data_IF_886807236835
#
_entry.id   IF_886807236835
#
_cell.length_a   1.000
_cell.length_b   1.000
_cell.length_c   1.000
_cell.angle_alpha   90.00
_cell.angle_beta   90.00
_cell.angle_gamma   90.00
#
_symmetry.space_group_name_H-M   'P 1'
#
loop_
_entity.id
_entity.type
_entity.pdbx_description
1 polymer ?
#
# COMPACT_ATOMS: atom_id res chain seq x y z
N UNK A 1 -20.69 -20.30 -19.64
CA UNK A 1 -18.97 -21.23 -19.15
C UNK A 1 -18.39 -20.53 -19.04
N UNK A 2 -17.76 -19.58 -20.44
CA UNK A 2 -16.45 -19.24 -20.39
C UNK A 2 -16.42 -17.59 -20.19
N UNK A 3 -17.52 -16.98 -19.70
CA UNK A 3 -17.99 -15.86 -18.51
C UNK A 3 -18.02 -15.63 -17.02
N UNK A 4 -18.47 -17.11 -16.72
CA UNK A 4 -18.12 -17.11 -15.53
C UNK A 4 -16.73 -17.85 -15.08
N UNK A 5 -15.97 -18.40 -15.99
CA UNK A 5 -14.12 -18.68 -15.52
C UNK A 5 -13.67 -17.69 -15.86
N UNK A 6 -13.53 -16.11 -16.59
CA UNK A 6 -12.99 -15.29 -16.82
C UNK A 6 -13.38 -15.00 -14.84
N UNK A 7 -14.55 -14.96 -14.67
CA UNK A 7 -14.65 -14.00 -13.60
C UNK A 7 -14.11 -14.62 -12.64
N UNK A 8 -14.08 -15.82 -12.03
CA UNK A 8 -13.52 -16.65 -11.10
C UNK A 8 -11.91 -16.64 -11.45
N UNK A 9 -11.35 -16.38 -12.59
CA UNK A 9 -10.14 -16.35 -13.08
C UNK A 9 -9.14 -14.35 -12.43
N UNK A 10 -10.54 -13.46 -12.82
CA UNK A 10 -9.89 -12.72 -12.17
C UNK A 10 -9.98 -12.06 -11.16
N UNK A 11 -10.86 -12.71 -10.24
CA UNK A 11 -11.73 -12.82 -8.51
C UNK A 11 -9.92 -13.41 -7.90
N UNK A 12 -9.55 -14.61 -8.72
CA UNK A 12 -8.41 -15.22 -7.90
C UNK A 12 -7.81 -14.12 -7.62
N UNK A 13 -7.03 -13.11 -9.03
CA UNK A 13 -5.46 -12.87 -9.06
C UNK A 13 -5.25 -11.87 -7.64
N UNK A 14 -6.90 -11.65 -7.14
CA UNK A 14 -6.73 -10.74 -5.99
C UNK A 14 -6.33 -11.39 -4.92
N UNK A 15 -6.09 -12.75 -4.82
CA UNK A 15 -5.03 -13.89 -4.14
C UNK A 15 -3.58 -14.67 -4.37
N UNK A 16 -3.45 -14.04 -5.58
CA UNK A 16 -2.32 -14.18 -6.22
C UNK A 16 -2.60 -16.17 -7.33
N UNK A 17 -3.77 -16.14 -7.34
CA UNK A 17 -4.38 -17.71 -7.89
C UNK A 17 -3.77 -17.26 -9.73
N UNK A 18 -3.17 -17.44 -9.65
CA UNK A 18 -2.58 -17.16 -11.47
C UNK A 18 -1.70 -18.90 -11.95
N UNK A 19 -1.73 -19.02 -13.11
CA UNK A 19 -0.72 -20.13 -13.55
C UNK A 19 0.24 -19.41 -13.84
N UNK A 20 1.62 -19.60 -13.70
CA UNK A 20 2.58 -19.13 -14.23
C UNK A 20 2.89 -18.92 -15.63
N UNK A 21 2.27 -20.38 -16.21
CA UNK A 21 2.52 -19.92 -17.70
C UNK A 21 1.80 -18.92 -18.55
N UNK A 22 1.08 -18.93 -18.18
CA UNK A 22 -0.05 -17.61 -18.07
C UNK A 22 0.20 -16.13 -17.95
N UNK A 23 0.81 -15.93 -16.79
CA UNK A 23 1.74 -15.19 -16.81
C UNK A 23 2.90 -14.71 -16.86
N UNK A 24 3.07 -14.89 -17.90
CA UNK A 24 5.04 -15.30 -18.27
C UNK A 24 4.99 -14.93 -19.85
N UNK A 25 5.35 -13.50 -19.94
CA UNK A 25 5.37 -12.80 -20.88
C UNK A 25 7.02 -12.45 -21.80
N UNK A 26 7.07 -12.05 -22.74
CA UNK A 26 8.42 -11.44 -23.65
C UNK A 26 8.90 -10.03 -23.68
N UNK A 27 7.55 -9.51 -23.62
CA UNK A 27 7.40 -8.31 -23.90
C UNK A 27 7.18 -7.29 -22.86
N UNK A 28 7.41 -6.11 -22.30
CA UNK A 28 6.91 -5.49 -21.67
C UNK A 28 5.02 -5.00 -21.96
N UNK A 29 5.02 -4.51 -23.14
CA UNK A 29 3.96 -4.56 -23.97
C UNK A 29 2.56 -5.26 -23.87
N UNK A 30 3.43 -6.50 -23.63
CA UNK A 30 2.18 -7.52 -23.42
C UNK A 30 1.92 -8.00 -22.37
N UNK A 31 2.68 -7.36 -20.90
CA UNK A 31 2.29 -7.91 -19.43
C UNK A 31 0.40 -6.95 -19.82
N UNK A 32 -0.32 -7.59 -19.37
CA UNK A 32 -1.95 -7.18 -19.23
C UNK A 32 -1.78 -5.93 -17.99
N UNK A 33 -2.39 -5.39 -17.75
CA UNK A 33 -2.92 -4.24 -16.57
C UNK A 33 -3.87 -4.99 -15.73
N UNK A 34 -3.10 -5.93 -15.16
CA UNK A 34 -4.21 -7.28 -13.83
C UNK A 34 -5.12 -6.27 -13.03
N UNK A 35 -4.29 -4.80 -12.64
CA UNK A 35 -4.95 -4.26 -11.37
C UNK A 35 -6.62 -3.64 -12.29
N UNK A 36 -6.27 -3.30 -13.53
CA UNK A 36 -7.54 -2.65 -14.27
C UNK A 36 -8.77 -3.94 -14.10
N UNK A 37 -8.08 -5.10 -14.76
CA UNK A 37 -9.05 -6.46 -14.61
C UNK A 37 -9.76 -6.56 -13.89
N UNK A 38 -9.34 -6.55 -12.59
CA UNK A 38 -10.08 -6.39 -11.06
C UNK A 38 -10.35 -5.07 -10.67
N UNK A 39 -11.06 -4.11 -11.11
CA UNK A 39 -11.51 -2.86 -10.75
C UNK A 39 -12.77 -2.79 -10.31
N UNK A 40 -13.71 -3.89 -11.38
CA UNK A 40 -15.12 -3.96 -10.72
C UNK A 40 -15.44 -5.40 -9.42
N UNK A 41 -14.45 -5.74 -9.06
CA UNK A 41 -14.30 -6.68 -8.01
C UNK A 41 -13.85 -5.73 -6.66
N UNK A 42 -13.15 -5.04 -6.69
CA UNK A 42 -12.44 -4.05 -5.71
C UNK A 42 -13.83 -3.42 -5.32
N UNK A 43 -14.84 -2.90 -5.91
CA UNK A 43 -15.96 -1.79 -5.81
C UNK A 43 -17.00 -2.46 -5.64
N UNK A 44 -17.37 -3.95 -5.77
CA UNK A 44 -18.15 -4.73 -5.30
C UNK A 44 -18.06 -5.40 -3.93
N UNK A 45 -16.85 -5.54 -3.59
CA UNK A 45 -16.38 -5.80 -2.12
C UNK A 45 -16.07 -5.07 -1.58
N UNK A 46 -16.38 -3.69 -1.79
CA UNK A 46 -16.18 -2.36 -0.99
C UNK A 46 -17.70 -2.69 -0.53
N UNK A 47 -18.45 -2.52 -1.53
CA UNK A 47 -19.81 -2.39 -1.04
C UNK A 47 -20.75 -3.17 -0.30
N UNK A 48 -20.02 -4.36 -0.57
CA UNK A 48 -20.68 -5.72 0.11
C UNK A 48 -20.09 -5.75 1.78
N UNK A 49 -18.48 -4.99 1.81
CA UNK A 49 -18.29 -4.62 3.29
C UNK A 49 -18.69 -3.86 4.03
N UNK A 50 -19.30 -2.60 3.27
CA UNK A 50 -20.23 -1.38 3.57
C UNK A 50 -21.83 -2.16 4.60
N UNK A 51 -22.31 -2.95 3.50
CA UNK A 51 -23.71 -3.63 3.69
C UNK A 51 -23.23 -4.15 4.67
N UNK A 52 -22.49 -5.46 4.83
CA UNK A 52 -22.35 -6.22 6.10
C UNK A 52 -21.74 -5.65 7.65
N UNK A 53 -21.36 -4.57 7.32
CA UNK A 53 -20.64 -3.21 8.74
C UNK A 53 -21.71 -2.57 8.98
N UNK A 54 -23.02 -2.45 8.29
CA UNK A 54 -24.07 -1.40 8.79
C UNK A 54 -24.85 -2.46 9.09
N UNK A 55 -24.86 -3.85 8.91
CA UNK A 55 -26.06 -5.18 8.64
C UNK A 55 -25.30 -5.18 10.46
N UNK A 56 -24.74 -5.44 10.62
CA UNK A 56 -23.51 -6.36 11.69
C UNK A 56 -23.50 -5.05 13.18
N UNK A 57 -23.59 -3.52 12.74
CA UNK A 57 -23.31 -2.45 14.32
C UNK A 57 -23.63 -1.39 14.10
N UNK A 58 -24.81 -1.28 13.08
CA UNK A 58 -26.26 -0.32 12.47
C UNK A 58 -25.27 1.13 12.64
N UNK A 59 -24.08 0.78 12.44
CA UNK A 59 -22.93 2.08 12.21
C UNK A 59 -23.09 1.66 10.81
N UNK A 60 -22.79 3.60 10.29
CA UNK A 60 -22.64 3.96 9.01
C UNK A 60 -20.67 4.31 8.92
N UNK A 61 -19.88 4.04 8.08
CA UNK A 61 -18.89 4.57 7.80
C UNK A 61 -18.29 5.85 7.99
N UNK A 62 -17.61 6.57 7.98
CA UNK A 62 -17.12 7.94 7.98
C UNK A 62 -17.23 8.20 6.42
N UNK A 63 -18.10 8.54 5.73
CA UNK A 63 -18.26 8.65 4.29
C UNK A 63 -17.62 9.74 4.17
N UNK A 64 -16.81 10.91 4.90
CA UNK A 64 -16.10 12.10 4.55
C UNK A 64 -14.77 11.09 4.55
N UNK A 65 -14.22 9.81 5.23
CA UNK A 65 -12.96 9.42 5.37
C UNK A 65 -13.11 8.34 4.54
N UNK A 66 -14.01 7.99 3.81
CA UNK A 66 -13.62 7.15 2.39
C UNK A 66 -13.55 7.97 1.41
N UNK A 67 -14.21 9.01 0.97
CA UNK A 67 -14.33 10.05 0.10
C UNK A 67 -12.56 10.44 0.36
N UNK A 68 -11.71 10.72 1.61
CA UNK A 68 -10.43 10.72 1.49
C UNK A 68 -9.35 10.02 1.17
N UNK A 69 -9.69 8.77 1.08
CA UNK A 69 -9.05 7.41 0.95
C UNK A 69 -9.45 7.33 -0.42
N UNK A 70 -10.54 7.62 -1.24
CA UNK A 70 -10.68 7.69 -3.08
C UNK A 70 -9.81 8.74 -3.22
N UNK A 71 -9.86 10.21 -2.80
CA UNK A 71 -9.15 11.12 -3.42
C UNK A 71 -7.95 10.97 -3.52
N UNK A 72 -6.88 10.63 -2.30
CA UNK A 72 -6.05 9.77 -2.25
C UNK A 72 -5.53 9.21 -3.62
N UNK A 73 -6.46 7.99 -3.83
CA UNK A 73 -6.18 7.00 -4.94
C UNK A 73 -6.06 7.72 -6.23
N UNK A 74 -6.90 8.73 -6.12
CA UNK A 74 -7.26 9.38 -7.36
C UNK A 74 -5.70 10.36 -8.01
N UNK A 75 -5.38 10.72 -6.78
CA UNK A 75 -4.21 11.60 -6.85
C UNK A 75 -2.91 10.51 -7.16
N UNK A 76 -3.09 9.34 -6.55
CA UNK A 76 -1.83 8.62 -6.43
C UNK A 76 -2.12 7.88 -8.01
N UNK A 77 -3.09 7.40 -8.71
CA UNK A 77 -3.30 7.27 -9.98
C UNK A 77 -2.74 8.32 -11.26
N UNK A 78 -2.71 9.90 -10.93
CA UNK A 78 -2.41 10.73 -11.73
C UNK A 78 -0.99 10.79 -11.54
N UNK A 79 -0.32 10.67 -10.38
CA UNK A 79 1.17 10.28 -10.43
C UNK A 79 2.00 9.19 -10.98
N UNK A 80 1.09 8.30 -11.30
CA UNK A 80 1.33 6.59 -11.87
C UNK A 80 1.85 7.29 -13.42
N UNK A 81 0.72 8.62 -14.24
CA UNK A 81 1.30 8.58 -15.35
C UNK A 81 2.68 9.57 -15.47
N UNK A 82 3.08 9.69 -14.37
CA UNK A 82 4.40 10.63 -14.39
C UNK A 82 5.70 9.95 -14.44
N UNK A 83 5.48 9.14 -13.24
CA UNK A 83 6.70 8.45 -12.70
C UNK A 83 6.49 7.05 -13.29
N UNK A 84 5.39 6.01 -13.34
CA UNK A 84 5.67 4.87 -13.93
C UNK A 84 6.64 4.58 -15.03
N UNK A 85 6.68 5.15 -16.41
CA UNK A 85 7.42 5.33 -17.47
C UNK A 85 8.70 5.34 -16.67
N UNK A 86 8.82 6.26 -16.34
CA UNK A 86 10.05 6.96 -16.01
C UNK A 86 11.29 5.79 -15.14
N UNK A 87 10.71 5.12 -14.07
CA UNK A 87 10.91 3.85 -13.22
C UNK A 87 10.85 2.33 -13.96
N UNK A 88 10.01 2.29 -14.73
CA UNK A 88 10.37 1.23 -15.69
C UNK A 88 11.16 1.28 -16.80
N UNK A 89 11.45 2.25 -17.03
CA UNK A 89 12.77 2.91 -18.40
C UNK A 89 14.41 2.32 -17.23
N UNK A 90 13.78 3.25 -16.11
CA UNK A 90 15.08 2.43 -15.22
C UNK A 90 15.32 1.59 -15.05
N UNK A 91 14.63 0.82 -14.57
CA UNK A 91 14.88 -0.47 -14.63
C UNK A 91 15.14 -1.36 -15.55
N UNK A 92 14.34 -1.36 -16.84
CA UNK A 92 14.46 -2.38 -18.38
C UNK A 92 16.12 -1.69 -18.62
N UNK A 93 16.56 -0.14 -18.31
CA UNK A 93 18.23 0.25 -18.51
C UNK A 93 18.83 -0.65 -17.86
N UNK A 94 18.72 -0.68 -16.13
CA UNK A 94 19.65 -1.46 -15.32
C UNK A 94 19.77 -2.72 -16.14
N UNK A 95 18.28 -3.43 -16.51
CA UNK A 95 18.90 -4.79 -16.65
C UNK A 95 19.29 -4.64 -18.00
N UNK A 96 18.97 -3.94 -19.07
CA UNK A 96 19.38 -4.02 -20.49
C UNK A 96 22.00 -3.62 -20.05
N UNK A 97 21.82 -3.40 -19.22
CA UNK A 97 23.10 -2.69 -19.38
C UNK A 97 24.01 -3.88 -18.07
N UNK A 98 23.39 -4.09 -17.23
CA UNK A 98 24.47 -4.59 -15.68
C UNK A 98 23.52 -5.83 -14.99
N UNK A 99 22.88 -6.32 -16.22
CA UNK A 99 22.56 -7.83 -15.70
C UNK A 99 23.48 -8.50 -15.40
N UNK A 100 23.66 -9.36 -14.36
CA UNK A 100 24.68 -10.36 -13.82
C UNK A 100 24.20 -11.87 -14.73
N UNK A 101 23.10 -12.09 -15.05
CA UNK A 101 22.53 -13.32 -15.49
C UNK A 101 21.16 -12.97 -15.99
N UNK A 102 21.06 -13.52 -16.72
CA UNK A 102 19.88 -13.90 -17.59
C UNK A 102 18.70 -15.13 -17.24
N UNK A 103 18.06 -14.63 -16.64
CA UNK A 103 16.79 -15.70 -16.12
C UNK A 103 15.98 -15.69 -17.22
N UNK A 104 15.27 -17.20 -17.96
CA UNK A 104 14.62 -17.09 -19.04
C UNK A 104 12.71 -17.04 -18.25
N UNK A 105 12.21 -15.72 -18.97
CA UNK A 105 10.84 -15.55 -18.45
C UNK A 105 10.01 -16.69 -18.40
N UNK A 106 10.10 -17.74 -19.56
CA UNK A 106 9.07 -19.17 -19.37
C UNK A 106 9.01 -19.50 -18.32
N UNK A 107 10.20 -19.81 -18.04
CA UNK A 107 10.80 -20.92 -16.83
C UNK A 107 10.03 -20.70 -15.32
N UNK A 108 9.18 -21.40 -15.14
CA UNK A 108 8.18 -21.70 -13.74
C UNK A 108 9.49 -21.50 -12.55
N UNK A 109 10.74 -21.28 -12.60
CA UNK A 109 11.53 -21.08 -11.29
C UNK A 109 11.83 -19.58 -11.73
N UNK A 110 11.85 -19.29 -12.84
CA UNK A 110 12.25 -17.51 -12.91
C UNK A 110 11.03 -16.81 -12.01
N UNK A 111 9.95 -17.14 -12.17
CA UNK A 111 7.98 -16.75 -11.58
C UNK A 111 8.67 -17.01 -10.49
N UNK A 112 8.77 -17.96 -9.96
CA UNK A 112 8.90 -18.36 -8.54
C UNK A 112 10.02 -17.53 -7.43
N UNK A 113 11.38 -17.07 -8.49
CA UNK A 113 12.16 -16.47 -7.82
C UNK A 113 11.66 -14.83 -8.08
N UNK A 114 10.98 -14.69 -9.01
CA UNK A 114 10.66 -13.24 -8.90
C UNK A 114 9.42 -12.95 -8.08
N UNK A 115 8.70 -13.68 -7.78
CA UNK A 115 7.28 -14.20 -6.44
C UNK A 115 8.58 -13.51 -5.39
N UNK A 116 9.48 -14.73 -4.82
CA UNK A 116 10.11 -14.19 -3.59
C UNK A 116 10.53 -12.35 -3.37
N UNK A 117 11.45 -12.14 -4.42
CA UNK A 117 12.19 -11.26 -4.45
C UNK A 117 11.31 -10.05 -4.79
N UNK A 118 10.77 -10.24 -5.20
CA UNK A 118 9.36 -8.66 -5.01
C UNK A 118 8.79 -8.28 -4.27
N UNK A 119 8.20 -9.91 -3.18
CA UNK A 119 7.63 -9.73 -1.94
C UNK A 119 8.68 -9.23 -0.77
N UNK A 120 10.00 -10.02 -1.32
CA UNK A 120 11.38 -9.66 -0.18
C UNK A 120 11.51 -8.01 -0.24
N UNK A 121 11.79 -7.90 -1.69
CA UNK A 121 11.63 -5.78 -1.48
C UNK A 121 10.78 -5.23 -0.91
N UNK A 122 9.26 -5.61 -1.33
CA UNK A 122 8.45 -5.08 -0.60
C UNK A 122 8.41 -4.69 1.00
N UNK A 123 8.90 -5.94 1.49
CA UNK A 123 8.79 -6.09 2.88
C UNK A 123 10.03 -5.02 3.64
N UNK A 124 11.09 -4.94 2.99
CA UNK A 124 11.96 -3.63 2.83
C UNK A 124 11.92 -2.16 2.51
N UNK A 125 11.14 -2.45 2.01
CA UNK A 125 10.65 -1.00 1.38
C UNK A 125 9.39 -0.60 2.66
N UNK A 126 8.46 -1.44 2.76
CA UNK A 126 7.76 -1.07 3.97
C UNK A 126 8.04 -0.79 4.82
N UNK A 127 9.05 -1.51 5.62
CA UNK A 127 9.99 -1.18 7.15
C UNK A 127 10.59 -0.03 6.91
N UNK A 128 11.01 0.35 5.75
CA UNK A 128 11.58 1.73 5.63
C UNK A 128 10.69 3.12 5.37
N UNK A 129 9.82 2.57 4.86
CA UNK A 129 8.35 3.64 5.07
C UNK A 129 8.22 3.86 6.47
N UNK A 130 8.15 2.92 7.61
CA UNK A 130 7.51 3.37 8.80
C UNK A 130 9.20 3.71 9.29
N UNK A 131 10.39 3.36 9.41
CA UNK A 131 11.64 3.79 10.02
C UNK A 131 12.75 4.86 9.49
N UNK A 132 11.95 5.63 8.73
CA UNK A 132 12.46 6.67 7.86
C UNK A 132 12.16 8.03 7.89
N UNK A 133 12.05 8.84 8.56
CA UNK A 133 10.97 9.81 8.51
C UNK A 133 10.63 10.39 6.99
N UNK A 134 11.23 11.12 6.55
CA UNK A 134 11.19 11.41 4.85
C UNK A 134 10.46 10.20 3.97
N UNK A 135 10.85 9.19 4.35
CA UNK A 135 9.81 7.96 3.66
C UNK A 135 8.37 8.11 4.22
N UNK A 136 8.74 7.71 5.52
CA UNK A 136 7.12 8.30 6.20
C UNK A 136 6.16 8.95 5.89
N UNK A 137 6.86 9.72 5.68
CA UNK A 137 6.18 11.33 5.09
C UNK A 137 5.47 10.48 3.75
N UNK A 138 5.75 10.10 2.85
CA UNK A 138 4.52 9.01 1.96
C UNK A 138 3.85 8.37 2.39
N UNK A 139 4.40 7.61 3.31
CA UNK A 139 3.23 6.00 3.60
C UNK A 139 2.69 6.50 4.80
N UNK A 140 2.80 7.91 5.77
CA UNK A 140 1.51 8.26 6.78
C UNK A 140 0.79 8.58 5.85
N UNK A 141 0.37 8.94 4.88
CA UNK A 141 -0.68 9.10 4.07
C UNK A 141 -1.88 7.89 4.32
N UNK A 142 -1.29 6.49 3.87
CA UNK A 142 -1.79 5.42 4.02
C UNK A 142 -2.24 4.76 5.25
N UNK A 143 -2.04 5.31 6.42
CA UNK A 143 -1.88 5.55 7.89
C UNK A 143 -2.95 6.50 8.50
N UNK A 144 -3.06 7.25 7.57
CA UNK A 144 -3.71 8.58 8.24
C UNK A 144 -5.58 8.13 8.54
N UNK A 145 -5.89 7.03 7.68
CA UNK A 145 -7.42 6.94 8.16
C UNK A 145 -7.81 6.22 9.66
N UNK A 146 -8.90 7.09 10.17
CA UNK A 146 -9.47 6.34 11.43
C UNK A 146 -10.32 5.40 11.41
N UNK A 147 -10.51 5.19 10.29
CA UNK A 147 -11.31 3.80 9.49
C UNK A 147 -10.73 2.80 9.14
N UNK A 148 -10.77 1.22 9.39
CA UNK A 148 -10.05 0.64 8.70
C UNK A 148 -10.99 -0.22 8.07
N UNK A 149 -10.89 -0.61 6.80
CA UNK A 149 -11.45 -1.01 5.84
C UNK A 149 -11.21 -1.25 4.42
N UNK A 150 -12.08 -1.95 3.20
CA UNK A 150 -11.12 -1.90 1.87
C UNK A 150 -10.93 -0.84 1.29
N UNK A 151 -11.83 0.36 1.61
CA UNK A 151 -11.11 1.57 0.97
C UNK A 151 -9.98 2.49 1.42
N UNK A 152 -9.26 1.87 3.15
CA UNK A 152 -8.24 2.32 3.42
C UNK A 152 -6.92 1.82 2.66
N UNK A 153 -7.39 0.64 1.90
CA UNK A 153 -6.22 0.34 0.76
C UNK A 153 -6.33 1.30 -0.45
N UNK A 154 -7.05 2.15 -1.05
CA UNK A 154 -6.89 3.41 -1.73
C UNK A 154 -6.39 4.40 -1.43
N UNK A 155 -6.06 4.49 -0.23
CA UNK A 155 -5.42 5.60 0.51
C UNK A 155 -4.10 5.64 0.33
N UNK A 156 -3.64 6.32 -0.63
CA UNK A 156 -2.22 6.34 -1.41
C UNK A 156 -1.81 7.52 -1.63
N UNK A 157 -0.34 7.96 -1.17
CA UNK A 157 0.66 9.00 -1.57
C UNK A 157 1.43 9.16 -2.82
N UNK A 158 0.91 10.36 -3.68
CA UNK A 158 1.79 10.82 -5.12
C UNK A 158 3.52 10.25 -5.01
N UNK A 159 4.26 10.42 -3.84
CA UNK A 159 5.01 10.00 -3.74
C UNK A 159 5.56 8.50 -3.54
N UNK A 160 4.59 7.44 -2.76
CA UNK A 160 5.14 5.95 -2.26
C UNK A 160 5.63 5.32 -3.83
N UNK A 161 5.09 5.75 -4.97
CA UNK A 161 5.45 4.99 -6.37
C UNK A 161 7.24 5.69 -6.61
N UNK A 162 7.22 6.46 -6.35
CA UNK A 162 8.75 7.26 -7.00
C UNK A 162 9.66 6.47 -5.92
N UNK A 163 9.17 6.13 -4.30
CA UNK A 163 10.82 5.59 -3.64
C UNK A 163 10.26 4.19 -3.47
N UNK A 164 9.48 3.37 -3.90
CA UNK A 164 9.44 2.21 -3.96
C UNK A 164 9.61 1.64 -5.17
N UNK A 165 10.07 2.36 -6.35
CA UNK A 165 10.93 1.77 -7.53
C UNK A 165 12.62 1.45 -7.07
N UNK A 166 12.71 3.27 -6.71
CA UNK A 166 14.01 2.93 -6.09
C UNK A 166 14.61 1.65 -5.77
N UNK A 167 13.83 1.64 -4.86
CA UNK A 167 14.22 -0.05 -3.65
C UNK A 167 13.77 -1.82 -4.87
N UNK A 168 13.58 -1.27 -5.62
CA UNK A 168 13.44 -2.66 -6.18
C UNK A 168 14.09 -2.37 -7.37
N UNK A 169 15.17 -1.36 -7.98
CA UNK A 169 15.89 -0.94 -8.99
C UNK A 169 17.28 -2.07 -8.38
N UNK A 170 17.37 -2.85 -7.40
CA UNK A 170 18.46 -3.94 -7.48
C UNK A 170 17.95 -4.65 -7.77
N UNK A 171 16.69 -5.39 -7.96
CA UNK A 171 16.24 -7.01 -8.66
C UNK A 171 16.39 -6.50 -10.07
N UNK A 172 16.97 -5.68 -10.64
CA UNK A 172 16.68 -5.43 -12.10
C UNK A 172 17.96 -6.48 -12.54
N UNK A 173 19.17 -6.57 -11.93
CA UNK A 173 20.39 -7.04 -12.17
C UNK A 173 20.46 -8.39 -12.39
N UNK A 174 18.81 -9.48 -11.96
CA UNK A 174 18.75 -10.70 -12.12
C UNK A 174 17.23 -11.29 -12.69
N UNK A 175 16.05 -10.13 -12.06
CA UNK A 175 14.74 -10.41 -12.47
C UNK A 175 14.43 -10.13 -13.87
N UNK A 176 13.69 -10.56 -14.58
CA UNK A 176 13.39 -9.92 -16.43
C UNK A 176 12.40 -8.67 -15.50
N UNK A 177 12.26 -7.81 -16.41
CA UNK A 177 11.23 -6.43 -16.25
C UNK A 177 9.86 -7.23 -16.66
N UNK A 178 9.82 -8.08 -17.24
CA UNK A 178 8.42 -8.60 -17.62
C UNK A 178 7.74 -9.57 -16.09
N UNK A 179 8.78 -10.42 -15.78
CA UNK A 179 8.09 -10.85 -14.91
C UNK A 179 8.28 -10.03 -13.11
N UNK A 180 8.76 -9.09 -13.20
CA UNK A 180 8.72 -8.29 -12.32
C UNK A 180 7.44 -7.55 -12.24
N UNK A 181 6.60 -6.63 -13.74
CA UNK A 181 5.98 -6.24 -13.45
C UNK A 181 4.84 -6.88 -13.18
N UNK A 182 4.62 -7.84 -13.35
CA UNK A 182 3.99 -9.04 -13.60
C UNK A 182 4.08 -9.50 -11.91
N UNK A 183 4.54 -9.41 -10.59
CA UNK A 183 4.94 -9.88 -9.56
C UNK A 183 4.19 -8.17 -8.86
N UNK A 184 4.71 -7.18 -9.42
CA UNK A 184 4.83 -6.26 -8.75
C UNK A 184 2.70 -5.50 -8.63
N UNK A 185 2.29 -6.03 -9.53
CA UNK A 185 1.12 -5.69 -10.00
C UNK A 185 0.33 -6.87 -8.96
N UNK A 186 0.13 -8.44 -8.89
CA UNK A 186 -0.27 -9.15 -7.48
C UNK A 186 0.02 -8.39 -6.09
N UNK A 187 1.69 -8.62 -6.44
CA UNK A 187 1.65 -8.46 -5.19
C UNK A 187 0.31 -7.09 -4.39
N UNK A 188 0.93 -5.64 -5.18
CA UNK A 188 -0.46 -4.79 -4.62
C UNK A 188 -1.53 -4.86 -4.97
N UNK A 189 -2.17 -6.25 -5.35
CA UNK A 189 -3.36 -6.72 -5.53
C UNK A 189 -3.62 -7.91 -4.61
N UNK A 190 -3.23 -8.66 -3.88
CA UNK A 190 -3.43 -9.46 -2.75
C UNK A 190 -3.22 -8.20 -1.68
N UNK A 191 -2.26 -7.10 -1.48
CA UNK A 191 -2.55 -6.33 -0.52
C UNK A 191 -3.72 -5.18 -0.35
N UNK A 192 -4.81 -5.94 -1.28
CA UNK A 192 -6.11 -4.85 -1.00
C UNK A 192 -7.19 -6.06 -0.04
N UNK A 193 -7.21 -7.00 0.08
CA UNK A 193 -8.20 -7.67 0.69
C UNK A 193 -7.95 -7.91 2.01
N UNK A 194 -6.39 -7.77 1.97
CA UNK A 194 -5.80 -7.68 3.47
C UNK A 194 -6.47 -6.67 4.76
N UNK A 195 -7.37 -5.38 4.04
CA UNK A 195 -7.24 -4.27 4.38
C UNK A 195 -8.89 -4.63 5.26
N UNK A 196 -9.47 -5.15 6.36
CA UNK A 196 -11.06 -5.27 6.49
C UNK A 196 -10.82 -5.87 8.12
N UNK A 197 -11.66 -5.33 8.39
CA UNK A 197 -11.92 -6.12 10.11
C UNK A 197 -13.07 -7.14 10.07
N UNK A 198 -13.53 -7.17 8.87
CA UNK A 198 -14.43 -8.21 8.02
C UNK A 198 -14.11 -9.89 8.72
N UNK A 199 -12.63 -10.49 8.76
CA UNK A 199 -12.19 -11.18 8.17
C UNK A 199 -11.18 -11.29 10.00
N UNK A 200 -11.65 -11.96 10.88
CA UNK A 200 -11.30 -12.29 12.38
C UNK A 200 -9.78 -13.21 11.93
N UNK A 201 -9.66 -14.29 11.45
CA UNK A 201 -8.63 -14.84 11.10
C UNK A 201 -9.28 -16.01 10.07
N UNK A 202 -7.86 -16.62 9.51
CA UNK A 202 -7.83 -17.60 8.29
C UNK A 202 -7.35 -18.73 8.53
N UNK A 203 -6.82 -19.13 9.74
CA UNK A 203 -6.45 -20.16 10.74
C UNK A 203 -4.89 -20.51 10.08
N UNK A 204 -4.44 -21.31 9.81
CA UNK A 204 -2.92 -22.40 9.69
C UNK A 204 -2.28 -21.20 8.53
N UNK A 205 -3.15 -21.09 7.85
CA UNK A 205 -2.47 -19.80 6.57
C UNK A 205 -1.48 -18.61 7.02
N UNK A 206 -1.88 -18.16 8.21
CA UNK A 206 -1.35 -16.81 9.08
C UNK A 206 0.68 -17.06 9.80
N UNK A 207 0.48 -18.72 9.67
CA UNK A 207 2.03 -18.71 9.35
C UNK A 207 2.87 -18.08 8.50
N UNK A 208 2.65 -18.13 7.21
CA UNK A 208 3.16 -18.15 6.03
C UNK A 208 2.38 -16.78 5.48
N UNK A 209 1.58 -16.76 5.51
CA UNK A 209 0.25 -15.31 4.66
C UNK A 209 0.11 -14.22 5.54
N UNK A 210 0.40 -12.89 4.88
CA UNK A 210 -0.24 -11.90 5.51
C UNK A 210 -1.33 -11.85 5.26
N UNK A 211 -2.03 -11.52 6.38
CA UNK A 211 -3.61 -11.33 6.97
C UNK A 211 -4.70 -10.10 6.99
N UNK A 212 -5.83 -10.32 7.24
CA UNK A 212 -6.31 -8.96 7.72
C UNK A 212 -5.98 -9.19 8.90
N UNK A 213 -6.03 -9.93 10.20
CA UNK A 213 -5.12 -9.69 11.66
C UNK A 213 -3.91 -9.43 11.75
N UNK A 214 -3.14 -9.71 11.10
CA UNK A 214 -1.96 -9.14 11.01
C UNK A 214 -1.42 -7.86 10.73
N UNK A 215 -2.23 -7.19 9.27
CA UNK A 215 -2.52 -5.97 8.85
C UNK A 215 -3.05 -5.01 9.65
N UNK A 216 -4.58 -5.49 10.28
CA UNK A 216 -4.95 -4.65 11.10
C UNK A 216 -4.01 -3.95 12.38
N UNK A 217 -3.23 -5.05 13.11
CA UNK A 217 -1.83 -4.74 13.73
C UNK A 217 -0.91 -3.53 13.37
N UNK A 218 -0.74 -3.65 11.88
CA UNK A 218 0.22 -3.14 11.03
C UNK A 218 -0.35 -1.13 10.74
N UNK A 219 -1.38 -1.56 10.64
CA UNK A 219 -2.29 -0.17 10.89
C UNK A 219 -2.70 0.31 12.15
N UNK A 220 -2.37 -0.40 13.05
CA UNK A 220 -2.96 -0.12 14.34
C UNK A 220 -1.53 1.23 15.20
N UNK A 221 -2.57 1.72 16.05
CA UNK A 221 -1.65 3.04 16.41
C UNK A 221 -1.26 2.55 18.31
N UNK A 222 -2.02 1.70 18.35
CA UNK A 222 -1.67 1.16 19.91
C UNK A 222 0.35 1.02 20.16
N UNK A 223 0.27 0.76 21.24
CA UNK A 223 2.06 0.65 21.64
C UNK A 223 2.69 -0.39 21.26
N UNK A 224 1.71 -1.68 20.75
CA UNK A 224 2.34 -3.11 20.64
C UNK A 224 2.24 -3.03 19.48
N UNK A 225 1.43 -2.37 18.56
CA UNK A 225 1.41 -2.00 16.94
C UNK A 225 2.44 -1.49 16.51
N UNK A 226 2.88 -0.65 16.79
CA UNK A 226 3.78 0.35 16.10
C UNK A 226 5.14 -0.55 15.58
N UNK A 227 5.80 0.22 14.54
CA UNK A 227 6.64 -0.90 13.54
C UNK A 227 6.42 -2.60 13.72
N UNK A 228 5.33 -3.10 13.69
CA UNK A 228 5.31 -4.07 13.16
C UNK A 228 4.35 -4.85 12.31
N UNK A 229 4.84 -5.88 11.61
CA UNK A 229 4.07 -6.53 10.48
C UNK A 229 4.10 -5.65 9.14
N UNK A 230 5.31 -5.87 8.08
CA UNK A 230 5.67 -4.96 7.25
C UNK A 230 5.37 -5.77 6.05
N UNK A 231 5.36 -7.49 6.12
CA UNK A 231 4.63 -8.52 5.56
C UNK A 231 3.62 -7.77 3.95
N UNK A 232 3.89 -8.21 2.43
CA UNK A 232 3.19 -7.63 1.82
C UNK A 232 1.93 -8.72 1.55
N UNK A 233 2.47 -9.84 0.64
CA UNK A 233 2.03 -11.63 0.88
C UNK A 233 2.32 -12.19 1.87
N UNK A 234 3.78 -12.28 2.34
CA UNK A 234 4.23 -13.35 3.36
C UNK A 234 4.34 -12.79 4.03
N UNK A 235 4.13 -12.70 5.46
CA UNK A 235 4.09 -12.91 6.67
C UNK A 235 5.64 -13.10 7.20
N UNK A 236 6.06 -14.54 6.44
CA UNK A 236 7.77 -14.97 7.18
C UNK A 236 8.74 -13.84 7.06
N UNK A 237 8.41 -12.89 6.64
CA UNK A 237 10.30 -11.64 6.66
C UNK A 237 9.85 -11.21 8.02
N UNK A 238 8.39 -10.51 8.34
CA UNK A 238 8.46 -10.46 10.13
C UNK A 238 9.04 -11.32 10.87
N UNK A 239 8.34 -12.32 10.49
CA UNK A 239 9.05 -13.56 11.68
C UNK A 239 10.53 -13.72 11.46
N UNK A 240 11.09 -14.05 10.78
CA UNK A 240 12.58 -13.60 9.85
C UNK A 240 13.33 -13.05 10.47
N UNK A 241 12.39 -11.34 10.85
CA UNK A 241 13.01 -10.32 10.90
C UNK A 241 12.87 -9.40 12.51
N UNK A 242 11.94 -10.07 13.04
CA UNK A 242 11.43 -10.31 14.50
C UNK A 242 10.76 -9.11 14.53
N UNK A 243 9.83 -8.54 13.23
CA UNK A 243 8.92 -7.54 13.21
C UNK A 243 7.43 -8.18 13.17
N UNK A 244 7.23 -9.55 13.35
CA UNK A 244 5.66 -10.40 13.90
C UNK A 244 5.36 -9.58 14.97
N UNK A 245 3.95 -9.36 15.14
CA UNK A 245 3.20 -8.95 16.03
C UNK A 245 1.74 -10.29 15.66
N UNK A 246 1.15 -10.55 16.79
CA UNK A 246 -0.15 -11.32 16.45
C UNK A 246 -1.20 -9.96 17.23
N UNK A 247 -2.19 -9.97 16.51
CA UNK A 247 -3.56 -9.50 16.96
C UNK A 247 -3.38 -9.67 18.38
N UNK A 248 -4.39 -8.98 19.50
CA UNK A 248 -4.02 -9.21 21.01
C UNK A 248 -5.48 -8.47 21.20
N UNK A 249 -5.97 -7.01 21.46
CA UNK A 249 -6.67 -6.14 21.76
C UNK A 249 -7.37 -5.15 20.87
N UNK A 250 -8.50 -4.94 21.47
CA UNK A 250 -8.73 -3.60 20.35
C UNK A 250 -7.54 -2.56 19.88
N UNK A 251 -8.18 -2.24 18.29
CA UNK A 251 -7.29 -1.68 17.56
C UNK A 251 -7.45 -0.33 17.06
N UNK A 252 -6.70 0.47 17.96
CA UNK A 252 -7.05 2.16 17.37
C UNK A 252 -6.48 2.60 15.67
N UNK A 253 -6.88 3.15 15.19
CA UNK A 253 -6.44 3.47 13.57
C UNK A 253 -6.04 5.04 13.43
N UNK A 254 -5.58 5.19 12.71
CA UNK A 254 -4.98 6.39 12.67
C UNK A 254 -3.89 6.85 12.72
N UNK A 255 -3.15 8.13 12.57
CA UNK A 255 -1.49 8.43 13.02
C UNK A 255 -2.04 8.80 14.84
N UNK A 256 -0.51 8.15 15.16
CA UNK A 256 -0.08 8.21 16.50
C UNK A 256 -0.33 9.84 17.15
N UNK A 257 -0.60 10.88 16.04
CA UNK A 257 -0.88 12.63 16.01
C UNK A 257 -1.62 12.54 14.64
N UNK A 258 -3.30 12.54 15.01
CA UNK A 258 -3.70 12.80 13.86
C UNK A 258 -4.05 14.35 13.37
N UNK A 259 -4.30 14.52 12.05
CA UNK A 259 -4.19 15.86 11.38
C UNK A 259 -5.38 16.39 11.43
N UNK A 260 -6.80 15.24 11.68
CA UNK A 260 -7.87 16.05 11.99
C UNK A 260 -8.73 16.84 10.54
N UNK A 261 -7.52 16.00 9.52
CA UNK A 261 -8.58 16.78 8.39
C UNK A 261 -8.99 16.39 7.11
N UNK A 262 -9.88 16.03 6.04
CA UNK A 262 -10.32 15.27 5.27
C UNK A 262 -9.87 15.70 3.58
N UNK A 263 -8.85 16.98 3.63
CA UNK A 263 -8.46 17.94 2.35
C UNK A 263 -7.00 17.32 2.15
N UNK A 264 -7.46 16.68 0.69
CA UNK A 264 -6.43 15.97 0.18
C UNK A 264 -4.93 16.00 -0.03
N UNK A 265 -4.78 17.61 -0.01
CA UNK A 265 -3.52 17.91 -0.49
C UNK A 265 -2.87 17.90 1.12
N UNK A 266 -3.87 18.47 2.16
CA UNK A 266 -3.06 18.72 3.33
C UNK A 266 -2.39 16.94 4.06
N UNK A 267 -3.40 15.90 3.28
CA UNK A 267 -3.15 14.82 3.61
C UNK A 267 -1.60 14.53 3.06
N UNK A 268 -1.69 14.93 2.09
CA UNK A 268 -0.59 14.40 1.30
C UNK A 268 1.09 14.90 1.76
N UNK A 269 0.62 16.33 2.41
CA UNK A 269 2.16 17.23 2.34
C UNK A 269 2.92 17.61 4.03
N UNK A 270 1.33 17.24 5.07
CA UNK A 270 1.64 18.09 6.34
C UNK A 270 2.97 17.27 6.98
N UNK A 271 3.11 16.29 6.56
CA UNK A 271 3.84 15.30 7.31
C UNK A 271 5.54 16.25 6.69
N UNK A 272 5.52 16.16 5.38
CA UNK A 272 6.93 17.02 5.06
C UNK A 272 6.96 18.66 5.35
N UNK A 273 6.14 18.96 5.69
CA UNK A 273 6.41 20.17 5.63
C UNK A 273 6.63 20.44 8.01
N UNK A 274 6.38 19.49 8.53
CA UNK A 274 6.46 19.12 10.02
C UNK A 274 8.37 19.21 9.81
N UNK A 275 8.53 17.87 8.92
CA UNK A 275 10.37 17.58 8.44
C UNK A 275 11.02 18.92 8.50
N UNK A 276 10.32 20.16 7.32
CA UNK A 276 10.93 21.24 7.01
C UNK A 276 10.84 22.17 8.19
N UNK A 277 10.20 22.29 8.48
CA UNK A 277 9.71 23.36 9.93
C UNK A 277 10.72 22.92 11.30
N UNK A 278 10.69 21.33 11.58
CA UNK A 278 11.83 21.24 12.77
C UNK A 278 13.52 20.71 11.59
N UNK A 279 13.69 20.56 10.70
CA UNK A 279 14.98 20.91 10.02
C UNK A 279 15.47 22.26 10.44
N UNK A 280 14.34 23.27 10.11
CA UNK A 280 14.87 24.85 10.07
C UNK A 280 15.35 25.27 11.48
N UNK A 281 14.81 24.83 12.45
CA UNK A 281 14.70 24.76 13.87
C UNK A 281 15.88 24.44 14.83
N UNK A 282 15.97 23.24 14.31
CA UNK A 282 16.76 22.80 14.76
C UNK A 282 18.52 23.04 14.50
N UNK A 283 19.47 22.71 15.29
CA UNK A 283 20.81 23.74 15.67
C UNK A 283 21.89 21.94 14.95
N UNK A 284 22.88 22.17 14.40
CA UNK A 284 23.90 21.09 13.55
C UNK A 284 23.75 20.35 12.81
N UNK A 285 24.67 20.07 12.04
CA UNK A 285 24.55 19.52 10.78
C UNK A 285 24.12 17.91 11.35
N UNK A 286 24.07 17.16 12.35
CA UNK A 286 24.09 15.14 12.20
C UNK A 286 22.37 15.89 12.89
N UNK A 287 22.06 17.03 13.64
CA UNK A 287 20.07 16.89 13.69
C UNK A 287 19.53 17.16 12.58
N UNK A 288 20.00 17.67 11.91
CA UNK A 288 19.60 18.22 10.80
C UNK A 288 19.78 16.83 9.26
N UNK A 289 20.44 15.81 9.98
CA UNK A 289 20.23 14.83 9.12
C UNK A 289 19.33 14.07 9.59
N UNK A 290 19.29 13.78 10.78
CA UNK A 290 18.57 12.90 11.81
C UNK A 290 17.07 13.28 11.45
N UNK A 291 16.24 14.71 11.13
CA UNK A 291 15.58 14.85 10.87
C UNK A 291 15.03 14.79 9.75
N UNK A 292 15.41 14.10 8.63
CA UNK A 292 15.48 13.04 7.64
C UNK A 292 15.57 11.85 7.34
N UNK A 293 15.98 11.30 8.27
CA UNK A 293 16.68 10.11 8.16
C UNK A 293 16.79 8.99 9.46
N UNK A 294 16.68 9.95 10.44
CA UNK A 294 15.77 8.81 12.01
C UNK A 294 14.39 8.60 11.87
N UNK A 295 13.89 7.48 12.61
CA UNK A 295 12.70 7.20 12.83
C UNK A 295 11.40 9.19 13.10
N UNK A 296 10.37 8.42 12.91
CA UNK A 296 9.40 9.64 12.45
C UNK A 296 9.00 10.29 13.93
N UNK A 297 9.44 9.09 14.89
CA UNK A 297 9.43 9.71 16.48
C UNK A 297 10.71 10.39 17.17
N UNK A 298 11.92 10.47 16.06
CA UNK A 298 13.47 11.49 16.36
C UNK A 298 13.05 12.79 16.78
N UNK A 299 13.41 13.38 18.02
CA UNK A 299 13.44 14.54 18.53
C UNK A 299 15.03 14.73 19.40
N UNK A 300 14.97 16.27 19.32
CA UNK A 300 16.62 16.64 19.83
C UNK A 300 16.09 16.43 21.50
N UNK A 301 14.99 17.30 21.84
CA UNK A 301 14.69 16.93 23.29
C UNK A 301 13.82 15.49 23.63
N UNK A 302 13.79 14.79 22.83
CA UNK A 302 12.95 13.46 23.53
C UNK A 302 13.93 13.13 24.58
N UNK A 303 13.01 12.42 25.67
CA UNK A 303 13.67 11.37 26.78
C UNK A 303 14.18 10.18 26.02
N UNK A 304 15.13 9.98 26.41
CA UNK A 304 15.24 7.95 26.04
C UNK A 304 14.02 7.01 26.19
N UNK A 305 13.34 7.66 26.98
CA UNK A 305 11.65 7.01 27.31
C UNK A 305 11.10 7.12 25.90
N UNK A 306 10.24 6.35 25.28
CA UNK A 306 9.07 6.47 24.42
C UNK A 306 8.19 6.57 25.14
N UNK A 307 7.60 7.37 25.61
CA UNK A 307 6.69 7.19 26.97
C UNK A 307 5.42 7.45 25.98
N UNK A 308 4.98 6.36 24.99
CA UNK A 308 3.66 6.18 24.58
C UNK A 308 2.96 5.72 25.72
N UNK A 309 2.00 6.85 26.23
CA UNK A 309 0.74 6.39 26.67
C UNK A 309 -0.21 5.42 25.93
N UNK A 310 -1.02 4.27 26.02
CA UNK A 310 -2.31 3.86 25.42
C UNK A 310 -3.00 4.93 24.95
N UNK A 311 -3.26 5.00 23.86
CA UNK A 311 -4.43 5.70 23.03
C UNK A 311 -5.91 5.67 23.53
N UNK A 312 -6.46 5.98 24.66
CA UNK A 312 -7.58 5.64 24.84
C UNK A 312 -8.53 6.40 23.66
N UNK A 313 -9.59 5.71 23.10
CA UNK A 313 -10.45 6.23 22.33
C UNK A 313 -11.11 7.52 22.54
N UNK A 314 -11.14 8.08 21.35
CA UNK A 314 -12.57 9.25 21.48
C UNK A 314 -13.58 8.67 20.87
N UNK A 315 -14.45 8.89 21.83
CA UNK A 315 -15.57 8.31 22.02
C UNK A 315 -16.57 9.56 20.74
N UNK A 316 -16.26 9.90 19.58
CA UNK A 316 -17.53 11.24 18.96
C UNK A 316 -17.59 10.36 17.34
N UNK A 317 -18.61 10.15 17.16
CA UNK A 317 -19.71 9.63 15.82
C UNK A 317 -20.27 11.21 15.63
N UNK A 318 -19.50 11.90 14.51
CA UNK A 318 -19.72 13.29 14.08
C UNK A 318 -20.67 12.84 12.98
N UNK A 319 -21.86 12.95 13.15
CA UNK A 319 -22.95 13.05 12.16
C UNK A 319 -22.46 14.23 11.10
N UNK A 320 -22.38 13.69 10.09
CA UNK A 320 -22.40 15.08 9.26
C UNK A 320 -23.31 14.56 7.69
N UNK A 321 -24.59 15.12 7.89
CA UNK A 321 -25.36 14.75 6.45
C UNK A 321 -24.48 15.29 5.00
N UNK A 322 -25.01 14.60 4.20
CA UNK A 322 -24.56 14.66 2.23
C UNK A 322 -24.72 15.82 2.01
N UNK A 323 -23.22 16.44 1.29
CA UNK A 323 -23.78 16.90 0.22
C UNK A 323 -22.49 16.50 -0.29
N UNK A 324 -22.08 16.28 -1.71
CA UNK A 324 -21.25 15.61 -2.24
C UNK A 324 -21.21 14.05 -3.15
N UNK A 325 -22.73 13.90 -3.81
CA UNK A 325 -22.49 13.05 -4.50
C UNK A 325 -22.58 13.11 -6.15
N UNK A 326 -22.06 12.89 -7.10
CA UNK A 326 -21.56 12.39 -8.21
C UNK A 326 -19.45 12.79 -8.17
N UNK A 327 -18.63 11.79 -8.24
CA UNK A 327 -18.51 11.36 -9.33
C UNK A 327 -18.07 9.93 -9.79
N UNK A 328 -18.75 8.94 -9.02
CA UNK A 328 -18.63 7.37 -9.62
C UNK A 328 -19.23 7.26 -10.97
N UNK A 329 -19.68 7.91 -11.84
CA UNK A 329 -19.75 7.99 -13.80
C UNK A 329 -18.71 8.59 -14.21
N UNK A 330 -18.50 9.59 -13.95
CA UNK A 330 -17.23 10.60 -14.14
C UNK A 330 -15.48 10.01 -14.19
N UNK A 331 -15.82 9.17 -13.18
CA UNK A 331 -14.42 8.41 -12.41
C UNK A 331 -14.41 7.26 -13.84
N UNK A 332 -14.93 6.74 -13.87
CA UNK A 332 -14.81 5.52 -15.32
C UNK A 332 -14.82 6.14 -16.30
N UNK A 333 -14.96 6.96 -16.70
CA UNK A 333 -15.38 8.04 -18.24
C UNK A 333 -13.70 8.47 -18.38
N UNK A 334 -13.36 9.32 -17.27
CA UNK A 334 -12.27 9.76 -17.15
C UNK A 334 -10.47 8.90 -16.72
N UNK A 335 -11.21 7.78 -16.21
CA UNK A 335 -10.19 6.74 -16.30
C UNK A 335 -9.84 5.91 -17.74
N UNK A 336 -10.74 5.25 -18.10
CA UNK A 336 -11.09 5.36 -19.47
C UNK A 336 -10.18 5.95 -20.62
N UNK A 337 -10.39 7.31 -20.36
CA UNK A 337 -9.87 8.61 -21.17
C UNK A 337 -8.51 8.48 -21.24
N UNK A 338 -8.13 8.46 -20.06
CA UNK A 338 -6.62 8.77 -19.73
C UNK A 338 -5.46 7.24 -20.10
N UNK A 339 -6.21 6.02 -19.71
CA UNK A 339 -5.48 5.21 -20.80
C UNK A 339 -5.65 5.55 -22.17
N UNK A 340 -6.68 5.81 -22.79
CA UNK A 340 -6.63 6.09 -24.33
C UNK A 340 -5.42 7.12 -24.76
N UNK A 341 -5.54 8.10 -23.51
CA UNK A 341 -3.91 9.25 -24.01
C UNK A 341 -2.77 8.45 -24.06
N UNK A 342 -3.03 7.51 -22.82
CA UNK A 342 -1.56 6.58 -22.30
C UNK A 342 -0.92 6.04 -23.83
N UNK A 343 -2.01 5.56 -24.51
CA UNK A 343 -1.59 4.46 -25.68
C UNK A 343 -1.35 5.40 -26.88
N UNK A 344 -1.25 6.83 -26.88
CA UNK A 344 -0.83 7.32 -28.13
C UNK A 344 0.83 8.18 -27.87
N UNK A 345 1.60 7.63 -26.95
CA UNK A 345 2.72 7.65 -26.55
C UNK A 345 3.07 7.03 -26.78
#
# INVERSE_FOLDING_TARGET
MKTIWECVKHFGYLFYIVDPKEASYENVDSVPDYITQVIPYFVTLILIEQIITFVKSYRLIRINDAIASLSQGILMELSKALFKGLALMSYIYIYRNWRICSLNWQNTSTWIIAFIAVDFGFYWIHRFTHEINVLWAAHQVHHSSQEYNLTTALRQSVLHLLFQYMFYMPLAVVIPPTTFLVHNQFNVLYQFWIHTQLIQTIGPLEYILNTPSHHRVHHGRNKYCIDKNYGGVLIIWDRLFGTFQMERHYISYGLTKNINTFNPFTIQMHHYFTIFHKFNKVRGFRNKINCLFAGPAWDVDAPNDTDFHDYETPNESGYYLLAFYLPFIDFIWFYNGLQEMVQIF
#
